data_IF_516931932765
#
_entry.id   IF_516931932765
#
_cell.length_a   1.000
_cell.length_b   1.000
_cell.length_c   1.000
_cell.angle_alpha   90.00
_cell.angle_beta   90.00
_cell.angle_gamma   90.00
#
_symmetry.space_group_name_H-M   'P 1'
#
loop_
_entity.id
_entity.type
_entity.pdbx_description
1 polymer ?
#
# COMPACT_ATOMS: atom_id res chain seq x y z
N UNK A 1 -4.57 -15.51 -6.16
CA UNK A 1 -5.17 -14.22 -5.71
C UNK A 1 -6.17 -14.61 -4.21
N UNK A 2 -7.57 -14.65 -5.11
CA UNK A 2 -8.86 -14.74 -4.21
C UNK A 2 -8.94 -15.55 -2.76
N UNK A 3 -7.75 -16.85 -3.54
CA UNK A 3 -7.72 -17.94 -2.17
C UNK A 3 -6.87 -17.37 -1.11
N UNK A 4 -6.08 -16.43 -0.95
CA UNK A 4 -4.54 -16.06 0.12
C UNK A 4 -5.95 -15.32 1.27
N UNK A 5 -6.78 -14.20 0.88
CA UNK A 5 -7.27 -13.50 2.10
C UNK A 5 -8.15 -14.77 2.63
N UNK A 6 -8.47 -15.68 1.75
CA UNK A 6 -9.53 -17.01 2.74
C UNK A 6 -8.59 -17.70 3.78
N UNK A 7 -7.11 -18.12 3.04
CA UNK A 7 -6.20 -18.72 4.03
C UNK A 7 -6.15 -17.98 4.87
N UNK A 8 -5.89 -16.79 5.05
CA UNK A 8 -5.47 -15.59 6.07
C UNK A 8 -6.70 -15.94 7.10
N UNK A 9 -7.90 -15.63 6.70
CA UNK A 9 -9.08 -15.65 7.35
C UNK A 9 -9.11 -17.19 8.34
N UNK A 10 -9.30 -18.28 7.46
CA UNK A 10 -9.00 -19.49 8.59
C UNK A 10 -7.65 -19.44 9.47
N UNK A 11 -6.43 -19.28 8.95
CA UNK A 11 -5.39 -18.97 9.91
C UNK A 11 -5.79 -18.10 11.35
N UNK A 12 -6.69 -16.75 11.13
CA UNK A 12 -7.35 -16.05 12.01
C UNK A 12 -7.68 -16.69 13.29
N UNK A 13 -8.80 -17.60 12.68
CA UNK A 13 -9.33 -19.00 14.03
C UNK A 13 -8.54 -19.48 14.25
N UNK A 14 -7.40 -20.04 13.76
CA UNK A 14 -6.44 -20.93 14.22
C UNK A 14 -5.19 -20.67 15.35
N UNK A 15 -4.78 -19.43 14.83
CA UNK A 15 -3.82 -18.82 15.60
C UNK A 15 -4.29 -17.49 15.86
N UNK A 16 -3.76 -17.32 17.19
CA UNK A 16 -3.43 -15.62 17.97
C UNK A 16 -2.83 -15.13 16.80
N UNK A 17 -3.39 -13.76 16.57
CA UNK A 17 -3.14 -12.99 15.86
C UNK A 17 -2.38 -11.78 16.64
N UNK A 18 -2.41 -11.18 17.79
CA UNK A 18 -1.66 -10.51 18.74
C UNK A 18 -0.38 -11.47 19.27
N UNK A 19 -0.42 -12.59 19.20
CA UNK A 19 1.00 -13.57 19.78
C UNK A 19 2.43 -12.87 19.21
N UNK A 20 3.16 -12.38 19.85
CA UNK A 20 4.25 -11.59 19.72
C UNK A 20 4.34 -10.24 19.19
N UNK A 21 3.09 -9.54 19.48
CA UNK A 21 3.19 -8.08 19.35
C UNK A 21 3.06 -7.40 20.72
N UNK A 22 3.84 -6.43 20.72
CA UNK A 22 3.61 -5.32 21.73
C UNK A 22 2.77 -3.94 21.49
N UNK A 23 1.29 -4.39 20.88
CA UNK A 23 0.44 -3.18 20.85
C UNK A 23 0.85 -1.62 21.43
N UNK A 24 1.27 -1.95 22.34
CA UNK A 24 1.59 -0.37 23.19
C UNK A 24 2.61 0.67 22.43
N UNK A 25 3.74 -0.40 22.34
CA UNK A 25 5.01 0.24 21.53
C UNK A 25 5.26 -0.17 20.06
N UNK A 26 4.03 -0.75 19.19
CA UNK A 26 4.25 -0.94 18.23
C UNK A 26 5.56 -2.36 17.67
N UNK A 27 5.75 -2.90 18.74
CA UNK A 27 7.26 -3.54 18.51
C UNK A 27 6.78 -5.45 18.42
N UNK A 28 7.62 -5.52 17.53
CA UNK A 28 7.55 -7.28 17.53
C UNK A 28 8.31 -8.20 18.20
N UNK A 29 7.57 -8.66 19.55
CA UNK A 29 8.85 -8.87 20.84
C UNK A 29 9.39 -10.14 20.57
N UNK A 30 9.25 -10.79 19.40
CA UNK A 30 9.50 -12.12 19.07
C UNK A 30 10.21 -12.34 17.80
N UNK A 31 10.53 -11.06 17.30
CA UNK A 31 11.02 -11.26 15.86
C UNK A 31 12.35 -11.39 15.62
N UNK A 32 13.07 -11.92 16.32
CA UNK A 32 14.70 -12.34 16.38
C UNK A 32 14.68 -13.89 16.52
N UNK A 33 13.97 -14.30 16.86
CA UNK A 33 13.44 -16.07 17.07
C UNK A 33 12.98 -16.25 15.54
N UNK A 34 13.24 -17.84 15.27
CA UNK A 34 12.96 -18.15 13.77
C UNK A 34 11.42 -18.52 13.89
N UNK A 35 10.97 -19.07 14.84
CA UNK A 35 9.35 -19.10 14.96
C UNK A 35 8.56 -17.67 14.77
N UNK A 36 9.49 -16.81 15.33
CA UNK A 36 8.37 -15.50 15.83
C UNK A 36 8.83 -14.84 14.26
N UNK A 37 9.72 -14.91 13.49
CA UNK A 37 9.88 -14.22 12.40
C UNK A 37 9.39 -14.82 11.13
N UNK A 38 8.85 -15.92 11.32
CA UNK A 38 8.53 -16.96 10.33
C UNK A 38 6.81 -16.24 10.70
N UNK A 39 6.17 -16.36 11.61
CA UNK A 39 4.65 -15.86 11.86
C UNK A 39 4.73 -14.42 11.44
N UNK A 40 5.98 -13.88 12.07
CA UNK A 40 5.59 -12.68 11.40
C UNK A 40 5.55 -12.19 10.08
N UNK A 41 6.54 -12.77 9.43
CA UNK A 41 6.64 -12.70 7.94
C UNK A 41 5.16 -13.54 6.83
N UNK A 42 5.10 -14.34 7.44
CA UNK A 42 4.10 -15.02 6.32
C UNK A 42 2.62 -14.57 7.41
N UNK A 43 2.02 -14.10 8.58
CA UNK A 43 0.86 -14.39 9.03
C UNK A 43 0.66 -12.96 9.17
N UNK A 44 1.01 -12.40 10.76
CA UNK A 44 1.33 -11.70 11.81
C UNK A 44 1.96 -10.19 11.27
N UNK A 45 2.82 -9.84 10.65
CA UNK A 45 3.44 -8.99 10.67
C UNK A 45 2.38 -7.24 10.21
N UNK A 46 2.98 -6.54 9.74
CA UNK A 46 2.68 -5.31 9.44
C UNK A 46 2.54 -5.63 7.55
N UNK A 47 2.78 -6.04 6.75
CA UNK A 47 2.65 -6.65 5.87
C UNK A 47 3.19 -8.05 4.88
N UNK A 48 2.06 -9.45 6.14
CA UNK A 48 2.55 -10.67 5.83
C UNK A 48 2.27 -10.81 4.48
N UNK A 49 3.58 -11.96 3.99
CA UNK A 49 2.80 -12.41 2.70
C UNK A 49 1.94 -13.07 2.09
N UNK A 50 1.07 -13.56 3.20
CA UNK A 50 -0.17 -14.55 2.53
C UNK A 50 -1.42 -13.81 2.13
N UNK A 51 -2.24 -12.59 3.16
CA UNK A 51 -2.66 -11.74 2.21
C UNK A 51 -2.06 -10.73 0.99
N UNK A 52 -1.28 -10.02 1.52
CA UNK A 52 -0.22 -9.05 0.71
C UNK A 52 0.43 -10.06 -0.40
N UNK A 53 0.29 -10.94 -0.64
CA UNK A 53 0.81 -11.81 -2.17
C UNK A 53 0.01 -11.78 -3.27
N UNK A 54 -1.39 -11.33 -2.56
CA UNK A 54 -2.63 -11.47 -3.27
C UNK A 54 -2.81 -10.32 -4.42
N UNK A 55 -2.02 -9.27 -3.88
CA UNK A 55 -2.17 -7.92 -5.08
C UNK A 55 -1.23 -7.93 -5.83
N UNK A 56 -0.28 -8.51 -5.24
CA UNK A 56 1.27 -9.25 -6.60
C UNK A 56 0.42 -9.94 -7.55
N UNK A 57 0.02 -10.63 -7.13
CA UNK A 57 -0.53 -11.89 -8.59
C UNK A 57 -1.76 -11.27 -8.71
N UNK A 58 -2.51 -10.15 -8.60
CA UNK A 58 -3.57 -9.02 -8.84
C UNK A 58 -2.82 -8.60 -10.32
N UNK A 59 -1.98 -8.35 -9.79
CA UNK A 59 -0.98 -7.18 -10.74
C UNK A 59 -0.66 -8.04 -11.78
N UNK A 60 -0.11 -9.09 -11.51
CA UNK A 60 0.90 -10.34 -11.84
C UNK A 60 -0.62 -10.70 -13.81
N UNK A 61 -1.49 -10.86 -12.99
CA UNK A 61 -2.49 -11.19 -13.92
C UNK A 61 -2.92 -10.05 -14.94
N UNK A 62 -3.44 -8.94 -14.40
CA UNK A 62 -3.86 -7.49 -14.96
C UNK A 62 -2.44 -7.47 -16.06
N UNK A 63 -1.24 -7.53 -15.79
CA UNK A 63 -0.45 -7.33 -16.60
C UNK A 63 -0.45 -7.71 -17.86
N UNK A 64 -1.11 -9.69 -18.15
CA UNK A 64 -1.49 -10.17 -18.90
C UNK A 64 -2.51 -9.38 -20.15
N UNK A 65 -3.35 -8.62 -20.00
CA UNK A 65 -4.44 -7.71 -20.75
C UNK A 65 -3.65 -6.43 -21.28
N UNK A 66 -4.28 -5.79 -22.60
CA UNK A 66 -3.49 -5.08 -23.14
C UNK A 66 -4.32 -3.68 -22.20
N UNK A 67 -3.20 -3.12 -21.52
CA UNK A 67 -3.71 -1.87 -20.57
C UNK A 67 -3.99 -0.86 -21.14
N UNK A 68 -3.55 -0.55 -22.78
CA UNK A 68 -3.41 0.42 -24.06
C UNK A 68 -5.02 0.46 -24.74
N UNK A 69 -5.87 -0.66 -24.41
CA UNK A 69 -7.32 -0.75 -24.92
C UNK A 69 -8.29 -0.17 -23.71
N UNK A 70 -9.03 0.44 -24.24
CA UNK A 70 -10.09 1.65 -23.63
C UNK A 70 -11.00 0.62 -22.95
N UNK A 71 -11.36 -0.55 -23.90
CA UNK A 71 -12.22 -1.78 -23.20
C UNK A 71 -11.56 -2.15 -21.60
N UNK A 72 -10.18 -2.47 -21.59
CA UNK A 72 -9.68 -2.57 -20.49
C UNK A 72 -9.68 -1.73 -19.25
N UNK A 73 -9.25 -0.38 -19.63
CA UNK A 73 -9.44 0.91 -18.57
C UNK A 73 -10.84 0.94 -18.09
N UNK A 74 -11.77 0.72 -18.59
CA UNK A 74 -13.41 0.99 -18.48
C UNK A 74 -13.45 0.08 -17.54
N UNK A 75 -13.09 -1.18 -17.99
CA UNK A 75 -13.56 -2.46 -17.40
C UNK A 75 -12.94 -2.53 -15.61
N UNK A 76 -11.87 -2.25 -15.66
CA UNK A 76 -10.82 -1.76 -14.39
C UNK A 76 -11.13 -0.74 -13.59
N UNK A 77 -11.44 0.53 -14.21
CA UNK A 77 -12.63 1.62 -13.52
C UNK A 77 -13.76 0.78 -13.26
N UNK A 78 -14.36 0.55 -13.86
CA UNK A 78 -16.19 0.03 -13.79
C UNK A 78 -16.00 -1.13 -12.37
N UNK A 79 -14.94 -2.16 -13.00
CA UNK A 79 -14.73 -3.30 -11.46
C UNK A 79 -13.88 -2.91 -10.50
N UNK A 80 -13.30 -1.96 -10.54
CA UNK A 80 -12.42 -1.58 -9.52
C UNK A 80 -13.71 -0.43 -8.41
N UNK A 81 -14.42 0.04 -8.71
CA UNK A 81 -15.47 0.72 -8.30
C UNK A 81 -16.31 0.49 -8.00
N UNK A 82 -17.21 -0.89 -8.78
CA UNK A 82 -18.23 -1.72 -7.99
C UNK A 82 -17.69 -2.61 -6.65
N UNK A 83 -15.90 -2.77 -6.67
CA UNK A 83 -15.07 -3.98 -5.50
C UNK A 83 -14.96 -2.92 -4.54
N UNK A 84 -15.00 -1.66 -4.66
CA UNK A 84 -13.78 -0.95 -3.38
C UNK A 84 -16.34 -0.52 -2.73
N UNK A 85 -16.58 -0.03 -3.40
CA UNK A 85 -18.21 0.19 -3.27
C UNK A 85 -19.22 -0.61 -2.27
N UNK A 86 -18.45 -2.45 -3.03
CA UNK A 86 -19.20 -3.39 -2.20
C UNK A 86 -18.74 -3.79 -0.94
N UNK A 87 -16.97 -3.37 -0.86
CA UNK A 87 -16.44 -3.51 0.32
C UNK A 87 -16.82 -2.65 1.27
N UNK A 88 -17.00 -1.14 1.22
CA UNK A 88 -17.27 0.34 2.02
C UNK A 88 -18.81 -0.43 2.80
N UNK A 89 -19.92 -0.95 1.61
CA UNK A 89 -20.84 -1.63 1.79
C UNK A 89 -21.43 -2.93 3.01
N UNK A 90 -20.60 -3.81 2.79
CA UNK A 90 -20.14 -4.83 3.68
C UNK A 90 -20.04 -3.98 4.72
N UNK A 91 -18.46 -3.23 5.13
CA UNK A 91 -18.19 -2.47 6.31
C UNK A 91 -19.27 -2.06 7.49
N UNK A 92 -20.32 -1.16 6.14
CA UNK A 92 -21.19 -0.23 6.56
C UNK A 92 -22.22 -1.47 7.48
N UNK A 93 -22.97 -2.45 6.61
CA UNK A 93 -23.61 -3.55 7.16
C UNK A 93 -23.11 -4.00 8.37
N UNK A 94 -21.59 -4.63 8.54
CA UNK A 94 -21.23 -5.04 9.36
C UNK A 94 -21.22 -4.19 10.99
N UNK A 95 -21.05 -3.27 10.59
CA UNK A 95 -20.97 -2.31 11.58
C UNK A 95 -22.71 -1.91 11.89
N UNK A 96 -23.41 -2.02 11.11
CA UNK A 96 -25.04 -2.23 11.54
C UNK A 96 -25.60 -3.32 12.09
N UNK A 97 -25.24 -4.10 12.39
CA UNK A 97 -25.89 -5.36 12.79
C UNK A 97 -25.22 -6.19 13.91
N UNK A 98 -23.64 -6.29 13.74
CA UNK A 98 -22.92 -6.90 15.05
C UNK A 98 -21.65 -6.59 15.21
N UNK A 99 -21.20 -6.07 16.24
CA UNK A 99 -19.56 -5.62 16.90
C UNK A 99 -18.79 -6.80 15.94
N UNK A 100 -18.84 -8.04 16.60
CA UNK A 100 -18.09 -9.09 15.74
C UNK A 100 -18.17 -9.19 14.22
N UNK A 101 -19.26 -9.27 13.55
CA UNK A 101 -19.48 -8.69 11.69
C UNK A 101 -18.71 -7.62 11.96
N UNK A 102 -18.87 -6.14 12.56
CA UNK A 102 -18.05 -5.34 12.31
C UNK A 102 -16.64 -5.77 12.06
N UNK A 103 -15.96 -6.09 12.99
CA UNK A 103 -14.79 -6.25 12.60
C UNK A 103 -14.48 -7.56 11.34
N UNK A 104 -14.95 -8.64 11.41
CA UNK A 104 -14.72 -9.45 10.14
C UNK A 104 -15.10 -8.95 8.99
N UNK A 105 -15.98 -7.87 8.64
CA UNK A 105 -16.52 -6.83 7.54
C UNK A 105 -15.28 -5.63 7.67
N UNK A 106 -14.58 -5.47 8.25
CA UNK A 106 -14.27 -4.00 8.23
C UNK A 106 -12.67 -3.84 7.31
N UNK A 107 -12.46 -2.78 6.84
CA UNK A 107 -11.85 -2.06 5.60
C UNK A 107 -10.68 -1.61 5.99
N UNK A 108 -10.30 -1.71 7.27
CA UNK A 108 -8.75 -1.41 8.26
C UNK A 108 -7.83 -2.48 7.95
N UNK A 109 -6.58 -1.75 7.57
CA UNK A 109 -5.52 -2.76 7.17
C UNK A 109 -4.80 -4.27 8.17
N UNK A 110 -5.13 -3.75 9.14
CA UNK A 110 -4.82 -4.48 10.74
C UNK A 110 -6.01 -4.99 11.60
N UNK A 111 -5.91 -6.38 11.12
CA UNK A 111 -6.15 -7.28 10.38
C UNK A 111 -5.55 -7.72 9.22
N UNK A 112 -4.93 -7.25 7.84
CA UNK A 112 -5.86 -7.21 6.38
C UNK A 112 -6.39 -8.40 6.12
N UNK A 113 -7.82 -8.40 6.60
CA UNK A 113 -9.20 -9.36 6.13
C UNK A 113 -9.59 -9.27 4.83
N UNK A 114 -10.51 -10.25 4.35
CA UNK A 114 -10.60 -10.03 2.86
C UNK A 114 -11.50 -8.93 1.96
N UNK A 115 -12.16 -8.19 3.45
CA UNK A 115 -12.98 -7.24 2.77
C UNK A 115 -11.79 -5.73 2.76
N UNK A 116 -10.92 -5.65 3.09
CA UNK A 116 -9.92 -5.06 3.46
C UNK A 116 -9.32 -5.45 1.81
N UNK A 117 -8.81 -6.74 1.71
CA UNK A 117 -8.31 -6.96 0.12
C UNK A 117 -8.52 -6.69 -0.80
N UNK A 118 -10.13 -6.64 -0.90
CA UNK A 118 -11.09 -6.34 -1.91
C UNK A 118 -10.94 -4.78 -2.07
N UNK A 119 -10.90 -4.01 -0.95
CA UNK A 119 -11.12 -2.50 -1.08
C UNK A 119 -9.91 -1.99 -1.69
N UNK A 120 -8.54 -2.70 -0.89
CA UNK A 120 -7.21 -2.01 -1.52
C UNK A 120 -7.15 -2.38 -3.19
N UNK A 121 -7.54 -3.66 -3.61
CA UNK A 121 -7.78 -3.79 -4.68
C UNK A 121 -8.28 -3.28 -5.85
N UNK A 122 -9.54 -2.84 -5.58
CA UNK A 122 -10.84 -1.74 -5.96
C UNK A 122 -10.27 -0.41 -6.16
N UNK A 123 -9.43 -0.19 -5.32
CA UNK A 123 -9.06 1.49 -5.19
C UNK A 123 -7.73 1.02 -6.37
N UNK A 124 -6.86 -0.09 -6.16
CA UNK A 124 -5.54 0.38 -7.21
C UNK A 124 -6.50 0.13 -8.23
N UNK A 125 -7.51 -0.83 -8.66
CA UNK A 125 -8.15 -0.56 -10.29
C UNK A 125 -8.22 0.57 -11.40
N UNK A 126 -9.05 1.59 -9.68
CA UNK A 126 -9.57 2.84 -10.12
C UNK A 126 -8.55 3.65 -10.10
N UNK A 127 -7.81 3.98 -9.91
CA UNK A 127 -6.55 4.63 -9.81
C UNK A 127 -5.62 3.94 -10.99
N UNK A 128 -5.31 3.10 -11.21
CA UNK A 128 -4.77 2.59 -12.56
C UNK A 128 -5.57 3.10 -14.04
N UNK A 129 -6.47 2.41 -13.94
CA UNK A 129 -7.34 2.32 -15.05
C UNK A 129 -7.86 4.10 -14.99
N UNK A 130 -7.51 5.07 -14.19
CA UNK A 130 -8.09 6.64 -14.58
C UNK A 130 -7.07 6.92 -15.03
N UNK A 131 -5.53 6.64 -14.39
CA UNK A 131 -4.44 7.20 -14.84
C UNK A 131 -3.58 6.46 -16.44
N UNK A 132 -4.41 5.57 -16.88
CA UNK A 132 -4.24 5.41 -17.78
C UNK A 132 -4.94 5.82 -18.87
N UNK A 133 -6.81 5.98 -18.38
CA UNK A 133 -7.62 6.66 -19.49
C UNK A 133 -7.31 8.01 -19.74
N UNK A 134 -6.81 8.86 -18.70
CA UNK A 134 -6.58 10.76 -18.94
C UNK A 134 -5.03 10.53 -18.67
N UNK A 135 -4.24 10.01 -18.62
CA UNK A 135 -3.14 10.71 -18.59
C UNK A 135 -1.76 9.74 -19.98
N UNK A 136 -2.59 8.83 -20.82
CA UNK A 136 -1.65 8.06 -21.96
C UNK A 136 -1.27 8.84 -23.11
N UNK A 137 -2.02 9.89 -23.08
CA UNK A 137 -1.85 10.64 -24.80
C UNK A 137 -1.13 11.86 -24.87
N UNK A 138 0.43 11.93 -24.13
CA UNK A 138 1.01 12.65 -24.41
C UNK A 138 1.37 14.08 -23.69
N UNK A 139 0.55 14.47 -22.97
CA UNK A 139 0.17 15.34 -22.30
C UNK A 139 1.10 14.82 -20.74
N UNK A 140 1.72 15.56 -20.23
CA UNK A 140 1.91 16.57 -19.47
C UNK A 140 3.19 17.14 -18.96
N UNK A 141 3.76 18.52 -19.39
CA UNK A 141 4.89 19.05 -19.08
C UNK A 141 5.17 19.35 -17.59
N UNK A 142 3.78 19.62 -17.00
CA UNK A 142 3.43 20.01 -15.73
C UNK A 142 3.24 18.51 -14.95
N UNK A 143 3.42 17.21 -15.59
CA UNK A 143 3.16 15.98 -14.90
C UNK A 143 4.78 15.37 -14.79
N UNK A 144 5.92 16.00 -15.52
CA UNK A 144 6.96 15.45 -15.75
C UNK A 144 7.69 15.53 -14.24
N UNK A 145 7.21 16.08 -13.03
CA UNK A 145 7.78 16.26 -12.14
C UNK A 145 7.24 14.61 -11.19
N UNK A 146 6.36 14.59 -11.43
CA UNK A 146 5.49 13.08 -10.74
C UNK A 146 6.18 11.87 -11.58
N UNK A 147 6.46 11.78 -13.07
CA UNK A 147 6.86 10.75 -13.63
C UNK A 147 8.36 10.55 -13.30
N UNK A 148 8.55 11.57 -12.78
CA UNK A 148 9.85 11.61 -12.81
C UNK A 148 10.49 10.83 -10.95
N UNK A 149 9.64 11.69 -10.13
CA UNK A 149 9.68 10.67 -8.71
C UNK A 149 8.97 9.58 -8.55
N UNK A 150 7.74 9.48 -9.79
CA UNK A 150 7.54 7.68 -9.41
C UNK A 150 8.28 6.69 -9.88
N UNK A 151 9.32 7.47 -10.97
CA UNK A 151 10.59 6.23 -11.29
C UNK A 151 11.54 5.63 -9.92
N UNK A 152 11.31 6.73 -9.19
CA UNK A 152 11.93 6.19 -7.31
C UNK A 152 11.55 5.99 -6.42
N UNK A 153 10.42 5.22 -6.29
CA UNK A 153 9.31 5.16 -5.23
C UNK A 153 10.07 3.76 -4.15
N UNK A 154 11.15 3.02 -4.59
CA UNK A 154 11.75 2.52 -3.13
C UNK A 154 12.45 3.67 -2.58
N UNK A 155 13.41 4.30 -3.85
CA UNK A 155 14.27 5.45 -2.95
C UNK A 155 13.70 6.12 -2.05
N UNK A 156 11.88 6.90 -2.54
CA UNK A 156 11.38 7.79 -1.72
C UNK A 156 10.84 7.28 -0.61
N UNK A 157 10.37 6.19 -0.55
CA UNK A 157 10.12 5.38 0.45
C UNK A 157 10.78 5.22 1.76
N UNK A 158 11.99 4.57 1.35
CA UNK A 158 13.19 4.50 2.33
C UNK A 158 13.39 6.27 2.50
N UNK A 159 13.60 6.87 1.84
CA UNK A 159 13.77 8.55 2.49
C UNK A 159 12.55 8.70 3.22
N UNK A 160 11.23 8.56 3.16
CA UNK A 160 10.37 8.94 4.20
C UNK A 160 10.03 8.12 5.62
N UNK A 161 10.79 7.10 5.52
CA UNK A 161 10.68 6.62 6.90
C UNK A 161 12.35 7.34 7.23
N UNK A 162 13.32 7.00 6.88
CA UNK A 162 14.84 7.47 7.30
C UNK A 162 14.77 8.87 7.71
N UNK A 163 14.13 9.56 6.83
CA UNK A 163 14.58 11.35 6.63
C UNK A 163 13.14 11.89 7.17
N UNK A 164 11.65 11.35 6.69
CA UNK A 164 10.65 11.92 6.51
C UNK A 164 10.39 11.99 8.47
N UNK A 165 10.37 10.33 8.90
CA UNK A 165 9.31 10.15 9.87
C UNK A 165 10.63 10.51 10.68
N UNK A 166 11.79 10.07 10.94
CA UNK A 166 13.27 10.19 11.59
C UNK A 166 13.37 11.78 12.01
N UNK A 167 12.87 12.78 10.79
CA UNK A 167 12.68 14.29 11.23
C UNK A 167 11.44 14.21 12.37
N UNK A 168 10.42 13.71 11.97
CA UNK A 168 9.60 14.23 13.15
C UNK A 168 9.61 13.38 14.61
N UNK A 169 10.29 12.33 14.35
CA UNK A 169 10.32 11.75 15.74
C UNK A 169 11.44 12.51 16.39
N UNK A 170 12.46 12.86 16.00
CA UNK A 170 13.51 14.08 16.44
C UNK A 170 12.77 15.40 16.70
N UNK A 171 12.21 16.22 16.49
CA UNK A 171 10.97 17.22 16.91
C UNK A 171 9.86 16.81 17.64
N UNK A 172 9.38 15.15 18.29
CA UNK A 172 8.28 15.29 19.37
C UNK A 172 7.27 15.32 18.02
N UNK A 173 7.47 15.25 16.98
CA UNK A 173 5.45 15.46 16.23
C UNK A 173 5.03 14.35 15.67
N UNK A 174 5.62 13.09 15.77
CA UNK A 174 5.02 11.78 15.79
C UNK A 174 3.96 11.51 16.56
N UNK A 175 2.52 11.54 15.64
CA UNK A 175 1.52 11.33 16.71
C UNK A 175 0.85 12.31 17.58
N UNK A 176 -0.37 12.26 17.68
CA UNK A 176 -0.78 13.88 18.84
C UNK A 176 -1.45 14.69 17.94
N UNK A 177 -0.79 14.98 16.66
CA UNK A 177 -0.53 16.20 16.00
C UNK A 177 -2.15 16.29 15.19
N UNK A 178 -2.46 18.20 14.98
CA UNK A 178 -3.72 18.16 14.25
C UNK A 178 -3.51 18.07 12.71
N UNK A 179 -4.57 17.83 12.16
CA UNK A 179 -4.79 17.30 10.91
C UNK A 179 -4.15 18.38 9.87
N UNK A 180 -4.10 19.77 10.10
CA UNK A 180 -3.35 20.88 9.96
C UNK A 180 -2.09 20.36 9.32
N UNK A 181 -1.17 20.04 10.70
CA UNK A 181 0.36 20.03 10.95
C UNK A 181 0.97 18.75 10.13
N UNK A 182 -0.38 17.51 10.37
CA UNK A 182 0.23 16.35 9.59
C UNK A 182 -0.01 16.84 8.12
N UNK A 183 -1.08 17.38 7.51
CA UNK A 183 -0.92 17.80 5.86
C UNK A 183 0.19 18.87 5.63
N UNK A 184 0.08 19.98 6.43
CA UNK A 184 1.99 20.83 6.22
C UNK A 184 3.16 19.58 6.01
N UNK A 185 3.59 18.83 7.14
CA UNK A 185 4.51 18.22 7.20
C UNK A 185 4.42 17.13 6.12
N UNK A 186 3.03 16.44 5.36
CA UNK A 186 3.07 15.85 4.48
C UNK A 186 3.64 16.46 3.09
N UNK A 187 2.84 17.69 2.98
CA UNK A 187 2.83 18.77 1.57
C UNK A 187 4.50 19.11 1.43
N UNK A 188 5.29 19.23 2.70
CA UNK A 188 6.48 19.47 2.81
C UNK A 188 7.22 18.61 2.34
N UNK A 189 6.76 17.23 2.88
CA UNK A 189 8.03 15.98 2.28
C UNK A 189 7.48 15.77 0.78
N UNK A 190 6.51 16.03 0.26
CA UNK A 190 6.41 15.36 -0.82
C UNK A 190 6.45 16.62 -2.07
N UNK A 191 6.51 18.19 -1.32
CA UNK A 191 7.20 18.65 -2.14
C UNK A 191 8.86 18.65 -2.51
N UNK A 192 9.33 18.78 -1.59
CA UNK A 192 11.12 18.10 -1.72
C UNK A 192 11.47 16.40 -2.24
N UNK A 193 10.39 15.91 -2.36
CA UNK A 193 10.44 14.99 -2.81
C UNK A 193 10.36 14.53 -4.27
N UNK A 194 9.44 15.98 -5.01
CA UNK A 194 9.11 16.35 -6.10
C UNK A 194 9.93 17.21 -6.82
N UNK A 195 11.40 18.19 -5.63
CA UNK A 195 12.25 18.71 -6.20
C UNK A 195 13.30 17.92 -5.97
N UNK A 196 13.82 16.66 -5.58
CA UNK A 196 14.70 15.72 -5.00
C UNK A 196 14.37 14.67 -6.86
N UNK A 197 13.47 14.07 -6.52
CA UNK A 197 13.21 13.80 -7.92
C UNK A 197 13.36 13.86 -9.42
N UNK A 198 12.86 15.14 -9.53
CA UNK A 198 13.11 15.76 -10.67
C UNK A 198 14.42 16.19 -10.59
N UNK A 199 15.60 16.77 -10.08
CA UNK A 199 16.75 16.97 -9.94
C UNK A 199 17.28 16.01 -10.43
N UNK A 200 17.26 14.69 -9.39
CA UNK A 200 17.70 13.56 -9.77
C UNK A 200 17.52 12.70 -10.87
N UNK A 201 16.38 12.83 -11.67
CA UNK A 201 16.38 12.39 -12.74
C UNK A 201 16.95 13.22 -14.57
N UNK A 202 17.33 14.68 -13.69
CA UNK A 202 18.20 14.76 -15.20
C UNK A 202 19.32 14.45 -15.19
N UNK A 203 20.46 13.49 -13.63
CA UNK A 203 21.53 12.92 -14.32
C UNK A 203 21.47 11.25 -14.22
N UNK A 204 20.47 10.88 -13.63
CA UNK A 204 20.50 9.24 -13.48
C UNK A 204 19.22 8.79 -13.59
N UNK A 205 18.86 7.47 -14.23
CA UNK A 205 17.75 6.77 -14.95
C UNK A 205 16.93 6.27 -13.92
N UNK A 206 17.52 5.70 -12.51
CA UNK A 206 17.07 5.02 -11.39
C UNK A 206 17.20 5.98 -10.59
N UNK A 207 16.48 6.23 -9.00
CA UNK A 207 16.80 6.20 -8.03
C UNK A 207 18.07 5.32 -7.22
N UNK A 208 18.55 6.32 -6.56
CA UNK A 208 20.00 5.47 -5.91
C UNK A 208 19.67 3.86 -5.36
N UNK A 209 18.53 3.51 -4.53
CA UNK A 209 18.58 2.71 -4.12
C UNK A 209 17.73 1.39 -5.38
N UNK A 210 16.94 2.04 -6.06
CA UNK A 210 16.70 1.14 -7.15
C UNK A 210 17.67 0.52 -8.35
N UNK A 211 18.53 1.88 -8.37
CA UNK A 211 19.80 1.23 -8.96
C UNK A 211 20.48 0.31 -8.58
N UNK A 212 21.14 0.19 -7.00
CA UNK A 212 21.38 -0.77 -6.51
C UNK A 212 20.87 -1.77 -6.43
N UNK A 213 19.92 -1.87 -6.45
CA UNK A 213 18.93 -3.13 -6.27
C UNK A 213 18.94 -3.88 -7.83
N UNK A 214 18.81 -3.17 -8.88
CA UNK A 214 19.36 -3.38 -10.36
C UNK A 214 20.60 -4.49 -10.03
N UNK A 215 21.86 -4.03 -9.47
CA UNK A 215 22.98 -3.92 -9.82
C UNK A 215 23.33 -5.12 -8.71
N UNK A 216 22.25 -5.47 -8.04
CA UNK A 216 22.42 -6.95 -6.73
C UNK A 216 21.80 -8.06 -7.80
N UNK A 217 20.34 -7.56 -8.13
CA UNK A 217 19.39 -8.77 -8.97
C UNK A 217 19.07 -8.97 -10.58
N UNK A 218 20.01 -7.77 -11.00
CA UNK A 218 19.90 -7.53 -12.37
C UNK A 218 18.88 -6.88 -13.42
#
# INVERSE_FOLDING_TARGET
AALLPMVFLLLLGLVDFETGWDWTILEYTEFWTVQGFVRNLFYNGWHPIIPWLSFMLLGIGLSRFDLRERRVQTMMIGLGAGALSLAYALAFLGRALDPELAELLSVSPVPPLPVYMIAGSGAAFVVIGLSLRFFSSGTIGVLAPFVATGKQTLTLYIAHIMVGMAVLEALGMIGGQSAEMALLSASLFIIAALIYGTIWARFFKAGPIEWLMRRLVG
#
